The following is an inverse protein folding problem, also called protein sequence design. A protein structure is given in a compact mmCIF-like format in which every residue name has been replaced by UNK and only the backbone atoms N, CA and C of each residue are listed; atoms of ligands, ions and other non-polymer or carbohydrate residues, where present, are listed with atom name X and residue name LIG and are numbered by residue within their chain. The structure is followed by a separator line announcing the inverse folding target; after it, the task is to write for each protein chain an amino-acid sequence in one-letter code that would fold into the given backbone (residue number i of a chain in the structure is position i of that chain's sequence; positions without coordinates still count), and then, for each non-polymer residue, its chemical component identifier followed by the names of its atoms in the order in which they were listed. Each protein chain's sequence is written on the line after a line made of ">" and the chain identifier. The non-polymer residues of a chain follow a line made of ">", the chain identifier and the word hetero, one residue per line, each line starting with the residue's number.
data_IF_851482187815
#
_entry.id   IF_851482187815
#
_cell.length_a   1.000
_cell.length_b   1.000
_cell.length_c   1.000
_cell.angle_alpha   90.00
_cell.angle_beta   90.00
_cell.angle_gamma   90.00
#
_symmetry.space_group_name_H-M   'P 1'
#
loop_
_entity.id
_entity.type
_entity.pdbx_description
1 polymer ?
#
# COMPACT_ATOMS: atom_id res chain seq x y z
N UNK A 1 13.96 -10.63 -4.96
CA UNK A 1 13.68 -10.19 -4.05
C UNK A 1 12.34 -10.94 -3.03
N UNK A 2 12.69 -10.73 -1.70
CA UNK A 2 11.96 -11.39 -0.57
C UNK A 2 10.73 -10.42 -0.58
N UNK A 3 10.06 -11.29 0.19
CA UNK A 3 8.77 -11.02 0.35
C UNK A 3 8.72 -9.83 1.00
N UNK A 4 9.57 -9.28 2.50
CA UNK A 4 10.05 -8.33 2.95
C UNK A 4 10.14 -7.29 2.56
N UNK A 5 10.99 -7.38 1.46
CA UNK A 5 11.90 -6.25 0.44
C UNK A 5 11.09 -4.94 0.42
N UNK A 6 11.38 -3.59 0.78
CA UNK A 6 10.87 -2.66 0.46
C UNK A 6 10.17 -2.46 -0.48
N UNK A 7 10.68 -2.38 -1.50
CA UNK A 7 10.17 -2.15 -2.52
C UNK A 7 8.90 -2.97 -3.05
N UNK A 8 9.35 -4.75 -2.19
CA UNK A 8 7.48 -5.50 -2.38
C UNK A 8 6.55 -4.72 -2.08
N UNK A 9 6.50 -4.30 -0.64
CA UNK A 9 5.61 -4.19 0.36
C UNK A 9 5.30 -2.67 -0.23
N UNK A 10 5.99 -1.36 -0.79
CA UNK A 10 5.80 -0.64 -1.54
C UNK A 10 4.67 -1.17 -2.51
N UNK A 11 5.13 -1.61 -3.47
CA UNK A 11 4.28 -2.48 -4.75
C UNK A 11 3.32 -3.17 -4.81
N UNK A 12 2.91 -4.03 -3.66
CA UNK A 12 1.83 -4.38 -3.20
C UNK A 12 0.60 -3.65 -2.86
N UNK A 13 1.27 -2.43 -1.68
CA UNK A 13 0.44 -1.28 -1.38
C UNK A 13 -0.02 -0.31 -2.42
N UNK A 14 1.10 0.13 -3.49
CA UNK A 14 0.21 0.83 -4.18
C UNK A 14 -0.70 0.16 -5.26
N UNK A 15 0.16 -0.92 -5.58
CA UNK A 15 -1.01 -2.09 -6.38
C UNK A 15 -2.22 -2.25 -6.30
N UNK A 16 -2.86 -2.59 -4.93
CA UNK A 16 -4.25 -2.67 -4.34
C UNK A 16 -4.51 -1.29 -4.18
N UNK A 17 -4.01 -0.23 -3.87
CA UNK A 17 -5.01 1.14 -4.06
C UNK A 17 -5.40 1.39 -5.28
N UNK A 18 -4.26 1.35 -6.19
CA UNK A 18 -4.54 1.96 -7.72
C UNK A 18 -6.01 1.18 -8.00
N UNK A 19 -5.53 -0.44 -7.84
CA UNK A 19 -6.94 -1.18 -8.19
C UNK A 19 -8.42 -0.71 -8.08
N UNK A 20 -7.99 -0.37 -6.37
CA UNK A 20 -9.66 0.08 -5.95
C UNK A 20 -10.08 1.38 -6.78
N UNK A 21 -9.07 2.24 -6.82
CA UNK A 21 -8.94 3.28 -7.79
C UNK A 21 -10.17 3.17 -8.99
N UNK A 22 -8.95 2.08 -9.84
CA UNK A 22 -9.94 1.70 -10.85
C UNK A 22 -11.30 0.90 -11.09
N UNK A 23 -11.14 0.56 -10.16
CA UNK A 23 -12.71 -0.48 -10.14
C UNK A 23 -13.57 0.89 -9.26
N UNK A 24 -13.56 1.84 -8.69
CA UNK A 24 -14.39 3.23 -7.92
C UNK A 24 -15.10 2.16 -6.59
N UNK A 25 -13.89 1.34 -6.29
CA UNK A 25 -14.50 1.07 -4.70
C UNK A 25 -13.53 1.24 -3.15
N UNK A 26 -14.23 1.20 -2.62
CA UNK A 26 -13.90 1.98 -1.35
C UNK A 26 -12.46 1.01 -0.50
N UNK A 27 -11.35 1.54 -0.25
CA UNK A 27 -10.44 0.35 0.27
C UNK A 27 -10.60 0.04 2.08
N UNK A 28 -10.85 -0.89 1.67
CA UNK A 28 -10.35 -2.10 2.86
C UNK A 28 -8.92 -1.62 3.88
N UNK A 29 -9.10 -1.15 4.43
CA UNK A 29 -7.70 -0.63 5.47
C UNK A 29 -7.23 -1.58 6.24
N UNK A 30 -7.78 -3.09 6.44
CA UNK A 30 -7.07 -4.68 6.80
C UNK A 30 -6.46 -5.02 6.00
N UNK A 31 -6.95 -4.72 4.55
CA UNK A 31 -5.30 -5.15 3.61
C UNK A 31 -4.08 -4.42 3.27
N UNK A 32 -4.32 -3.20 3.62
CA UNK A 32 -2.72 -2.49 3.68
C UNK A 32 -2.26 -2.58 5.28
N UNK A 33 -2.65 -3.34 6.25
CA UNK A 33 -2.00 -2.83 7.47
C UNK A 33 -1.05 -4.33 7.77
N UNK A 34 -0.06 -4.02 8.60
CA UNK A 34 1.20 -5.02 8.63
C UNK A 34 1.24 -6.34 8.95
N UNK A 35 0.24 -6.57 10.01
CA UNK A 35 -0.66 -8.39 10.22
C UNK A 35 -1.47 -8.41 8.95
N UNK A 36 -1.69 -7.62 7.87
CA UNK A 36 -2.74 -8.11 6.44
C UNK A 36 -1.83 -9.71 6.00
N UNK A 37 -2.67 -10.19 5.46
CA UNK A 37 -2.17 -11.77 4.61
C UNK A 37 -1.45 -11.56 3.56
N UNK A 38 -0.92 -10.19 3.22
CA UNK A 38 -0.11 -9.88 2.06
C UNK A 38 0.83 -9.11 2.43
N UNK A 39 0.85 -8.56 3.67
CA UNK A 39 1.99 -7.87 4.22
C UNK A 39 2.90 -8.82 4.97
N UNK A 40 2.26 -8.91 5.92
CA UNK A 40 2.81 -10.10 7.02
C UNK A 40 4.81 -9.66 7.90
N UNK A 41 4.30 -8.03 7.36
CA UNK A 41 5.49 -7.84 8.57
C UNK A 41 5.48 -6.75 9.76
N UNK A 42 7.04 -7.12 10.19
CA UNK A 42 6.30 -5.94 11.68
C UNK A 42 5.39 -5.00 11.73
N UNK A 43 5.13 -4.17 12.80
CA UNK A 43 4.49 -2.55 13.09
C UNK A 43 5.48 -1.58 12.45
N UNK A 44 6.56 -1.67 13.00
CA UNK A 44 7.76 -0.88 13.00
C UNK A 44 8.45 -0.39 11.64
N UNK A 45 8.63 -1.81 10.88
CA UNK A 45 8.42 -1.59 9.52
C UNK A 45 7.28 -1.06 8.34
N UNK A 46 6.19 -1.77 8.73
CA UNK A 46 5.18 -0.90 8.33
C UNK A 46 4.81 0.30 8.41
N UNK A 47 4.86 0.93 9.62
CA UNK A 47 5.16 2.45 9.78
C UNK A 47 6.07 3.15 8.47
N UNK A 48 7.32 2.68 9.13
CA UNK A 48 8.35 3.18 8.44
C UNK A 48 7.87 3.31 7.05
N UNK A 49 7.45 2.61 6.38
CA UNK A 49 6.97 2.46 4.47
C UNK A 49 5.66 3.32 4.20
N UNK A 50 4.61 3.47 5.31
CA UNK A 50 3.60 4.24 5.14
C UNK A 50 4.08 5.75 5.54
N UNK A 51 5.24 5.81 6.45
CA UNK A 51 5.51 7.50 6.61
C UNK A 51 6.07 7.69 5.54
N UNK A 52 6.68 7.04 4.75
CA UNK A 52 7.75 7.54 3.32
C UNK A 52 6.70 7.34 2.48
N UNK A 53 5.51 7.06 2.08
CA UNK A 53 4.73 6.63 1.10
C UNK A 53 4.08 7.85 1.31
N UNK A 54 3.95 8.07 2.28
CA UNK A 54 2.64 9.64 2.49
C UNK A 54 3.78 10.56 1.93
N UNK A 55 5.56 10.79 2.72
CA UNK A 55 6.13 12.22 2.82
C UNK A 55 6.28 12.42 1.47
N UNK A 56 6.69 11.17 0.53
CA UNK A 56 7.66 11.09 -0.72
C UNK A 56 6.01 11.55 -1.64
N UNK A 57 5.01 11.66 -1.24
CA UNK A 57 3.89 11.98 -1.82
C UNK A 57 3.34 10.58 -2.78
N UNK A 58 3.58 9.74 -2.79
CA UNK A 58 3.32 8.45 -3.22
C UNK A 58 1.61 8.03 -3.09
N UNK A 59 1.15 8.37 -2.09
CA UNK A 59 -0.35 8.24 -1.27
C UNK A 59 -0.66 9.19 -0.51
N UNK A 60 -2.08 9.69 -0.40
CA UNK A 60 -2.32 10.50 0.65
C UNK A 60 -3.98 10.36 1.01
N UNK A 61 -4.60 10.84 1.81
CA UNK A 61 -5.68 11.04 2.73
C UNK A 61 -6.09 10.19 4.14
N UNK A 62 -4.20 9.75 4.71
CA UNK A 62 -4.41 9.60 5.50
C UNK A 62 -3.50 10.04 6.83
N UNK A 63 -3.86 10.43 7.84
CA UNK A 63 -3.20 11.60 9.02
C UNK A 63 -2.07 10.25 9.90
N UNK A 64 -1.23 11.24 9.98
CA UNK A 64 0.24 10.57 10.85
C UNK A 64 -0.02 11.55 12.33
N UNK A 65 0.27 10.73 13.39
CA UNK A 65 0.20 11.60 14.38
C UNK A 65 1.57 11.26 15.33
N UNK A 66 2.79 11.99 15.48
CA UNK A 66 3.56 11.13 16.79
C UNK A 66 3.39 12.03 17.98
N UNK A 67 3.27 11.31 18.78
CA UNK A 67 3.18 11.93 20.41
C UNK A 67 5.23 12.31 21.24
N UNK A 68 5.02 12.53 22.17
CA UNK A 68 6.25 13.17 22.92
C UNK A 68 7.32 11.64 23.09
N UNK A 69 6.73 10.77 23.37
CA UNK A 69 7.87 9.52 23.06
C UNK A 69 7.70 8.86 21.70
N UNK A 70 7.83 9.67 20.56
CA UNK A 70 8.21 9.67 19.24
C UNK A 70 7.48 8.16 18.98
N UNK A 71 6.19 7.96 19.53
CA UNK A 71 5.32 6.66 18.83
C UNK A 71 4.40 7.37 17.90
N UNK A 72 4.31 6.74 16.40
CA UNK A 72 3.72 6.85 15.21
C UNK A 72 2.24 6.44 15.09
N UNK A 73 1.21 7.20 15.49
CA UNK A 73 -0.02 6.64 14.97
C UNK A 73 -0.77 7.09 13.59
N UNK A 74 -1.39 5.87 12.53
CA UNK A 74 -1.44 6.28 11.46
C UNK A 74 -3.07 5.88 11.65
N UNK A 75 -3.73 7.07 11.46
CA UNK A 75 -5.03 7.08 11.21
C UNK A 75 -6.16 7.30 9.51
N UNK A 76 -6.88 6.98 9.18
CA UNK A 76 -7.62 6.98 7.81
C UNK A 76 -7.10 6.14 7.13
N UNK A 77 -6.74 5.10 7.47
CA UNK A 77 -6.29 4.07 6.20
C UNK A 77 -7.23 3.36 5.42
N UNK A 78 -8.22 3.69 5.63
CA UNK A 78 -9.20 3.28 4.71
C UNK A 78 -9.87 4.65 3.81
N UNK A 79 -9.22 5.96 4.38
CA UNK A 79 -9.27 7.35 3.04
C UNK A 79 -7.76 7.37 2.17
N UNK A 80 -7.24 5.99 2.96
CA UNK A 80 -5.94 6.21 1.64
C UNK A 80 -5.87 6.17 0.22
N UNK A 81 -5.98 6.72 -0.47
CA UNK A 81 -5.33 7.02 -1.63
C UNK A 81 -4.01 7.12 -2.72
N UNK A 82 -3.77 6.28 -3.74
CA UNK A 82 -2.53 6.26 -4.64
C UNK A 82 -2.86 7.73 -4.82
N UNK A 83 -1.61 8.59 -5.39
CA UNK A 83 -1.28 9.51 -6.29
C UNK A 83 -1.06 9.43 -7.62
N UNK A 84 -0.72 10.21 -8.43
CA UNK A 84 -0.11 10.03 -10.13
C UNK A 84 1.33 9.96 -9.47
N UNK A 85 1.89 10.16 -8.79
CA UNK A 85 3.59 10.15 -8.44
C UNK A 85 3.73 8.46 -8.34
N UNK A 86 2.41 7.72 -6.92
CA UNK A 86 2.04 6.72 -6.75
C UNK A 86 2.01 5.62 -8.28
N UNK A 87 1.05 6.10 -8.70
CA UNK A 87 0.82 5.67 -10.47
C UNK A 87 1.76 5.46 -11.01
N UNK A 88 2.98 6.38 -11.07
CA UNK A 88 4.60 6.16 -11.78
C UNK A 88 5.11 5.32 -11.58
N UNK A 89 5.33 5.64 -10.33
CA UNK A 89 5.90 4.25 -9.31
C UNK A 89 5.74 2.89 -10.08
N UNK A 90 4.29 3.12 -10.09
CA UNK A 90 4.60 1.12 -10.89
C UNK A 90 4.32 1.35 -12.03
N UNK A 91 4.43 2.29 -12.85
CA UNK A 91 4.80 2.44 -14.44
C UNK A 91 6.04 2.51 -14.89
N UNK A 92 7.08 2.47 -13.84
CA UNK A 92 8.67 2.83 -14.32
C UNK A 92 9.38 1.51 -14.01
N UNK A 93 9.27 1.48 -15.49
CA UNK A 93 10.74 0.25 -15.88
C UNK A 93 11.32 -1.13 -15.37
N UNK A 94 10.07 -2.25 -14.32
CA UNK A 94 10.30 -3.02 -13.82
C UNK A 94 8.84 -4.33 -13.51
N UNK A 95 8.53 -2.93 -13.18
CA UNK A 95 7.41 -2.95 -12.59
C UNK A 95 5.96 -3.72 -12.69
N UNK A 96 5.30 -3.03 -13.71
CA UNK A 96 4.01 -3.80 -14.54
C UNK A 96 3.73 -4.79 -14.92
N UNK A 97 5.05 -5.89 -14.73
CA UNK A 97 4.43 -7.21 -14.71
C UNK A 97 4.15 -8.05 -13.78
N UNK A 98 5.04 -7.34 -12.63
CA UNK A 98 4.71 -7.59 -10.85
C UNK A 98 3.10 -6.96 -10.18
N UNK A 99 2.75 -6.00 -11.23
CA UNK A 99 1.52 -5.42 -10.94
C UNK A 99 0.49 -6.02 -12.08
N UNK A 100 0.36 -6.42 -13.02
CA UNK A 100 -0.21 -7.82 -13.78
C UNK A 100 -0.24 -8.77 -12.89
N UNK A 101 0.67 -9.71 -12.71
CA UNK A 101 0.54 -10.54 -11.47
C UNK A 101 0.18 -10.71 -10.53
N UNK A 102 0.49 -9.39 -9.24
CA UNK A 102 -0.10 -9.14 -8.38
C UNK A 102 -1.65 -8.99 -8.30
N UNK A 103 -2.11 -8.59 -9.54
CA UNK A 103 -3.37 -7.81 -9.55
C UNK A 103 -4.13 -9.40 -10.27
N UNK A 104 -3.49 -10.19 -10.98
CA UNK A 104 -4.05 -11.27 -11.24
C UNK A 104 -4.19 -12.28 -9.82
N UNK A 105 -2.98 -12.19 -8.81
CA UNK A 105 -3.05 -13.41 -7.79
C UNK A 105 -4.59 -12.43 -7.19
N UNK A 106 -4.42 -11.31 -6.78
CA UNK A 106 -5.94 -10.75 -5.76
C UNK A 106 -6.93 -10.77 -6.89
N UNK A 107 -7.29 -10.99 -7.96
CA UNK A 107 -8.39 -11.15 -9.14
C UNK A 107 -8.85 -12.82 -9.40
N UNK A 108 -7.78 -13.62 -8.51
CA UNK A 108 -7.86 -15.19 -7.98
C UNK A 108 -8.18 -15.52 -6.86
N UNK A 109 -8.01 -14.19 -5.97
CA UNK A 109 -8.34 -14.71 -4.30
C UNK A 109 -9.14 -13.64 -4.27
N UNK A 110 -9.84 -12.58 -4.30
CA UNK A 110 -10.87 -12.11 -4.56
C UNK A 110 -12.07 -12.59 -5.67
N UNK A 111 -13.22 -13.52 -5.27
CA UNK A 111 -14.35 -14.18 -6.40
C UNK A 111 -14.92 -12.53 -6.24
N UNK A 112 -14.93 -11.65 -7.67
CA UNK A 112 -16.07 -10.99 -8.44
C UNK A 112 -17.10 -11.72 -7.95
N UNK A 113 -18.42 -11.34 -6.96
CA UNK A 113 -19.36 -11.78 -7.10
C UNK A 113 -19.99 -10.41 -7.43
#
# INVERSE_FOLDING_TARGET
>A
MARDDYHVIVYQILSYLYMQLKHGKDIDASLIRHDSKYLQINRKYWTYVIVNLLNEGYISGIVIDQDIDENVEIYNLDKCEITPKGIEYLTDNSTIEKAKRFMKDLKDILPFV
#
